data_IF_574611184715
#
_entry.id   IF_574611184715
#
_cell.length_a   1.000
_cell.length_b   1.000
_cell.length_c   1.000
_cell.angle_alpha   90.00
_cell.angle_beta   90.00
_cell.angle_gamma   90.00
#
_symmetry.space_group_name_H-M   'P 1'
#
loop_
_entity.id
_entity.type
_entity.pdbx_description
1 polymer ?
#
# COMPACT_ATOMS: atom_id res chain seq x y z
N UNK A 1 0.64 -0.18 7.17
CA UNK A 1 -0.64 0.29 8.47
C UNK A 1 -0.06 0.60 9.41
N UNK A 2 -0.62 1.97 9.96
CA UNK A 2 0.47 2.51 11.09
C UNK A 2 -0.29 3.65 11.53
N UNK A 3 -0.26 4.28 12.43
CA UNK A 3 -0.59 5.46 13.04
C UNK A 3 -0.10 7.23 12.67
N UNK A 4 -0.58 7.85 12.58
CA UNK A 4 -0.11 8.82 12.14
C UNK A 4 1.04 9.64 12.81
N UNK A 5 2.10 9.59 11.87
CA UNK A 5 3.96 10.54 12.25
C UNK A 5 4.94 8.70 12.13
N UNK A 6 4.07 7.74 11.52
CA UNK A 6 4.84 6.39 12.14
C UNK A 6 5.50 6.23 10.71
N UNK A 7 5.80 7.52 9.65
CA UNK A 7 6.02 7.25 8.82
C UNK A 7 5.85 6.50 6.74
N UNK A 8 4.66 6.65 6.84
CA UNK A 8 3.99 6.00 6.00
C UNK A 8 4.04 6.19 4.83
N UNK A 9 3.93 7.75 4.50
CA UNK A 9 3.92 8.22 3.22
C UNK A 9 5.52 8.35 2.64
N UNK A 10 6.64 8.56 4.19
CA UNK A 10 8.27 8.53 3.48
C UNK A 10 8.44 7.07 2.74
N UNK A 11 8.06 5.77 3.93
CA UNK A 11 7.85 4.38 3.14
C UNK A 11 7.46 4.19 1.80
N UNK A 12 6.35 4.34 1.18
CA UNK A 12 5.94 4.95 -0.44
C UNK A 12 6.50 5.13 -1.07
N UNK A 13 7.39 7.06 -0.65
CA UNK A 13 7.96 7.44 -1.29
C UNK A 13 9.55 6.92 -2.02
N UNK A 14 10.10 6.16 -0.84
CA UNK A 14 10.95 5.24 -0.85
C UNK A 14 10.80 3.93 -1.71
N UNK A 15 9.43 3.16 -1.39
CA UNK A 15 9.12 2.37 -2.53
C UNK A 15 9.08 2.67 -4.09
N UNK A 16 8.95 3.78 -3.86
CA UNK A 16 8.77 4.40 -5.34
C UNK A 16 9.75 5.04 -6.02
N UNK A 17 11.09 5.13 -5.45
CA UNK A 17 12.01 5.19 -5.79
C UNK A 17 12.53 4.06 -6.16
N UNK A 18 12.53 3.12 -5.47
CA UNK A 18 13.44 2.16 -5.33
C UNK A 18 12.88 0.78 -5.93
N UNK A 19 11.54 0.85 -6.16
CA UNK A 19 10.83 -0.45 -7.04
C UNK A 19 11.61 -0.44 -8.84
N UNK A 20 11.07 -1.78 -8.81
CA UNK A 20 11.95 -2.13 -10.08
C UNK A 20 10.58 -1.80 -11.13
N UNK A 21 9.55 -1.46 -10.81
CA UNK A 21 8.19 -1.14 -11.46
C UNK A 21 8.82 -0.12 -12.79
N UNK A 22 8.16 -0.30 -13.98
CA UNK A 22 8.37 0.51 -15.03
C UNK A 22 7.98 1.70 -14.89
N UNK A 23 6.63 1.82 -14.31
CA UNK A 23 5.76 2.80 -13.90
C UNK A 23 4.97 3.03 -12.49
N UNK A 24 5.13 4.29 -11.96
CA UNK A 24 4.26 4.35 -10.81
C UNK A 24 3.63 5.13 -10.69
N UNK A 25 2.20 4.92 -10.23
CA UNK A 25 0.57 5.37 -10.02
C UNK A 25 0.56 5.71 -8.53
N UNK A 26 0.54 7.11 -8.40
CA UNK A 26 0.47 7.05 -6.91
C UNK A 26 -0.79 8.01 -6.40
N UNK A 27 -1.64 7.38 -5.75
CA UNK A 27 -3.18 7.55 -5.93
C UNK A 27 -3.28 8.32 -3.84
N UNK A 28 -3.10 9.76 -3.95
CA UNK A 28 -3.37 10.30 -3.02
C UNK A 28 -4.76 10.60 -2.47
N UNK A 29 -5.87 9.17 -2.08
CA UNK A 29 -7.23 9.84 -1.68
C UNK A 29 -7.44 10.69 -0.44
N UNK A 30 -7.99 11.83 -0.81
CA UNK A 30 -8.01 12.07 0.89
C UNK A 30 -7.43 12.82 1.77
N UNK A 31 -5.74 13.20 0.66
CA UNK A 31 -4.70 13.63 1.74
C UNK A 31 -5.08 15.24 1.74
N UNK A 32 -4.08 15.83 2.44
CA UNK A 32 -3.68 17.23 2.39
C UNK A 32 -3.31 17.94 1.26
N UNK A 33 -3.63 18.65 1.11
CA UNK A 33 -3.37 19.35 -0.27
C UNK A 33 -1.39 20.00 -0.21
N UNK A 34 -1.22 20.19 1.28
CA UNK A 34 0.19 20.64 1.36
C UNK A 34 0.88 19.16 1.47
N UNK A 35 0.72 18.22 1.86
CA UNK A 35 1.29 16.53 1.73
C UNK A 35 1.14 16.01 -0.07
N UNK A 36 0.19 16.71 -0.75
CA UNK A 36 0.28 16.51 -2.27
C UNK A 36 1.09 17.27 -2.97
N UNK A 37 1.15 18.49 -2.40
CA UNK A 37 2.08 19.15 -3.19
C UNK A 37 3.83 19.04 -2.93
N UNK A 38 3.86 18.62 -1.64
CA UNK A 38 5.29 17.81 -1.05
C UNK A 38 5.60 16.73 -1.87
N UNK A 39 4.62 16.00 -2.33
CA UNK A 39 5.03 15.14 -2.72
C UNK A 39 5.15 14.89 -4.57
N UNK A 40 4.71 16.03 -5.04
CA UNK A 40 4.98 16.55 -6.24
C UNK A 40 6.12 17.23 -6.39
N UNK A 41 6.66 17.89 -5.56
CA UNK A 41 8.10 18.70 -5.67
C UNK A 41 9.07 17.46 -5.11
N UNK A 42 8.85 16.96 -4.28
CA UNK A 42 9.99 15.38 -4.27
C UNK A 42 9.80 14.82 -5.10
N UNK A 43 9.24 14.29 -6.18
CA UNK A 43 9.14 13.25 -7.34
C UNK A 43 9.43 13.75 -7.91
N UNK A 44 9.93 15.23 -8.64
CA UNK A 44 10.00 16.17 -9.55
C UNK A 44 11.54 16.37 -9.05
N UNK A 45 11.98 16.34 -7.81
CA UNK A 45 13.37 16.33 -7.65
C UNK A 45 14.20 15.45 -7.43
N UNK A 46 13.20 13.76 -6.70
CA UNK A 46 14.18 12.63 -6.73
C UNK A 46 14.45 12.07 -7.97
N UNK A 47 15.88 11.65 -8.11
CA UNK A 47 16.15 10.99 -9.66
C UNK A 47 15.79 9.33 -9.48
N UNK A 48 15.57 8.82 -10.56
CA UNK A 48 15.39 7.32 -11.24
C UNK A 48 16.69 6.87 -10.53
N UNK A 49 17.27 6.26 -10.15
CA UNK A 49 18.35 4.86 -10.31
C UNK A 49 19.07 4.86 -11.11
N UNK A 50 17.67 3.97 -12.09
CA UNK A 50 18.00 3.36 -13.48
C UNK A 50 18.29 4.31 -14.65
N UNK A 51 17.14 5.34 -14.58
CA UNK A 51 17.21 6.27 -15.88
C UNK A 51 18.12 7.55 -15.62
N UNK A 52 18.60 7.78 -14.85
CA UNK A 52 18.74 9.56 -14.12
C UNK A 52 18.15 10.22 -14.71
N UNK A 53 16.72 10.07 -14.88
CA UNK A 53 15.74 11.19 -14.73
C UNK A 53 14.68 11.53 -13.75
N UNK A 54 14.31 12.61 -13.71
CA UNK A 54 13.18 12.62 -12.50
C UNK A 54 12.22 11.38 -12.28
N UNK A 55 11.84 11.19 -11.25
CA UNK A 55 10.92 10.05 -10.89
C UNK A 55 9.86 10.65 -11.27
N UNK A 56 9.01 11.40 -11.55
CA UNK A 56 7.80 12.11 -12.05
C UNK A 56 8.01 11.74 -13.44
N UNK A 57 9.11 11.16 -14.22
CA UNK A 57 8.41 11.11 -15.47
C UNK A 57 8.56 9.48 -16.15
N UNK A 58 8.33 8.59 -14.55
CA UNK A 58 7.33 7.71 -14.80
C UNK A 58 6.55 7.42 -13.82
N UNK A 59 6.19 8.49 -13.29
CA UNK A 59 5.19 8.72 -11.98
C UNK A 59 3.91 9.04 -12.73
N UNK A 60 2.44 8.21 -12.65
CA UNK A 60 1.41 8.93 -12.80
C UNK A 60 1.12 9.38 -11.58
N UNK A 61 0.56 10.88 -11.22
CA UNK A 61 -0.32 11.60 -9.69
C UNK A 61 -1.73 11.66 -9.67
N UNK A 62 -2.32 10.49 -8.97
CA UNK A 62 -3.95 11.03 -8.99
C UNK A 62 -3.71 11.90 -7.00
N UNK A 63 -4.29 13.48 -7.83
CA UNK A 63 -4.84 14.18 -6.46
C UNK A 63 -5.68 14.10 -6.00
N UNK A 64 -6.30 13.30 -5.05
CA UNK A 64 -7.26 13.75 -4.23
C UNK A 64 -7.37 14.73 -3.13
N UNK A 65 -7.58 15.96 -2.73
CA UNK A 65 -7.28 16.42 -1.81
C UNK A 65 -8.70 16.34 -1.23
N UNK A 66 -8.17 16.77 0.32
CA UNK A 66 -9.88 16.51 1.03
C UNK A 66 -10.47 17.49 1.50
N UNK A 67 -10.70 18.04 0.57
CA UNK A 67 -11.69 19.31 0.23
C UNK A 67 -12.24 18.50 -0.72
N UNK A 68 -12.04 17.84 -1.63
CA UNK A 68 -12.70 17.47 -2.84
C UNK A 68 -13.87 16.89 -2.20
N UNK A 69 -15.04 16.84 -3.22
CA UNK A 69 -16.36 16.03 -2.80
C UNK A 69 -15.96 14.38 -2.73
N UNK A 70 -16.59 13.87 -1.68
CA UNK A 70 -16.68 12.41 -1.58
C UNK A 70 -16.48 11.45 -2.34
N UNK A 71 -17.58 11.82 -3.94
CA UNK A 71 -17.93 10.84 -4.70
C UNK A 71 -16.63 10.83 -5.67
N UNK A 72 -15.58 11.93 -5.80
CA UNK A 72 -14.40 12.08 -6.30
C UNK A 72 -13.35 11.54 -5.61
N UNK A 73 -13.25 11.60 -4.16
CA UNK A 73 -12.65 10.42 -3.56
C UNK A 73 -12.51 9.27 -3.03
N UNK A 74 -13.78 8.61 -3.72
CA UNK A 74 -14.18 7.06 -3.95
C UNK A 74 -13.68 7.10 -5.59
N UNK A 75 -14.07 8.00 -6.51
CA UNK A 75 -13.53 7.47 -7.79
C UNK A 75 -12.31 7.34 -7.89
N UNK A 76 -11.15 8.04 -7.10
CA UNK A 76 -9.61 8.57 -7.43
C UNK A 76 -9.01 6.99 -7.51
N UNK A 77 -9.38 5.86 -6.50
CA UNK A 77 -8.82 5.03 -6.28
C UNK A 77 -9.58 3.92 -7.84
N UNK A 78 -10.42 4.10 -8.13
CA UNK A 78 -10.49 3.14 -9.69
C UNK A 78 -9.93 4.27 -10.75
N UNK A 79 -10.09 5.68 -11.00
CA UNK A 79 -9.28 6.15 -11.14
C UNK A 79 -7.61 5.45 -12.06
N UNK A 80 -6.83 5.40 -10.54
CA UNK A 80 -6.05 4.72 -11.11
C UNK A 80 -5.60 2.94 -10.53
N UNK A 81 -6.50 2.82 -10.32
CA UNK A 81 -6.37 1.30 -10.80
C UNK A 81 -6.67 1.24 -12.08
N UNK A 82 -7.60 1.83 -12.71
CA UNK A 82 -7.46 1.67 -14.52
C UNK A 82 -6.33 1.85 -14.92
N UNK A 83 -6.00 3.09 -14.73
CA UNK A 83 -4.22 3.78 -15.48
C UNK A 83 -3.37 2.39 -15.05
N UNK A 84 -3.80 2.20 -14.34
CA UNK A 84 -2.26 1.05 -14.32
C UNK A 84 -2.94 -0.26 -14.49
N UNK A 85 -3.65 -0.68 -15.09
CA UNK A 85 -4.32 -2.36 -15.83
C UNK A 85 -4.07 -1.33 -17.00
N UNK A 86 -3.86 -0.29 -17.53
CA UNK A 86 -4.15 0.11 -18.87
C UNK A 86 -2.64 -0.27 -19.00
N UNK A 87 -1.74 0.57 -18.51
CA UNK A 87 -0.19 0.24 -19.02
C UNK A 87 0.36 -0.75 -18.03
N UNK A 88 -0.51 -2.28 -17.35
CA UNK A 88 0.18 -3.36 -17.38
C UNK A 88 -0.44 -4.29 -18.95
N UNK A 89 -1.49 -3.71 -19.02
CA UNK A 89 -1.78 -4.61 -20.43
C UNK A 89 -0.69 -3.80 -21.53
N UNK A 90 -0.27 -2.97 -21.75
CA UNK A 90 0.99 -2.96 -22.72
C UNK A 90 1.89 -3.21 -22.05
N UNK A 91 2.29 -4.23 -21.58
CA UNK A 91 2.88 -5.29 -20.97
C UNK A 91 4.43 -4.15 -19.93
N UNK A 92 4.01 -3.50 -19.17
CA UNK A 92 4.53 -2.52 -18.17
C UNK A 92 4.59 -3.44 -16.94
N UNK A 93 5.49 -3.73 -16.08
CA UNK A 93 5.28 -3.44 -14.86
C UNK A 93 4.43 -2.24 -13.86
N UNK A 94 3.79 -2.08 -12.96
CA UNK A 94 3.02 -1.05 -12.48
C UNK A 94 3.10 -1.23 -11.11
N UNK A 95 3.16 -0.36 -10.39
CA UNK A 95 3.48 -0.47 -8.90
C UNK A 95 2.23 0.88 -8.35
N UNK A 96 1.51 0.65 -7.54
CA UNK A 96 0.10 1.67 -7.36
C UNK A 96 0.93 1.52 -5.92
N UNK A 97 0.69 2.85 -5.73
CA UNK A 97 1.16 3.30 -4.02
C UNK A 97 -0.51 4.52 -3.98
N UNK A 98 -1.12 3.46 -2.81
CA UNK A 98 -2.15 4.42 -2.00
C UNK A 98 -2.35 4.77 -1.11
N UNK A 99 -2.62 6.04 -1.14
CA UNK A 99 -2.20 6.78 0.18
C UNK A 99 -3.56 7.70 0.38
N UNK A 100 -4.74 7.45 1.66
CA UNK A 100 -4.74 6.19 2.33
C UNK A 100 -5.94 5.38 2.05
N UNK A 101 -6.02 3.90 1.62
CA UNK A 101 -6.97 3.32 1.64
C UNK A 101 -8.22 3.52 2.71
N UNK A 102 -7.47 3.95 3.81
CA UNK A 102 -8.65 4.71 5.26
C UNK A 102 -9.37 5.34 5.11
N UNK A 103 -8.72 6.54 4.29
CA UNK A 103 -9.80 8.10 3.43
C UNK A 103 -11.16 7.35 2.06
N UNK A 104 -10.48 6.22 1.55
CA UNK A 104 -11.30 5.78 0.32
C UNK A 104 -12.39 4.95 1.37
N UNK A 105 -12.55 3.94 2.89
CA UNK A 105 -13.36 3.52 3.27
C UNK A 105 -14.12 4.54 3.60
N UNK A 106 -13.65 5.47 4.52
CA UNK A 106 -14.37 7.01 4.56
C UNK A 106 -15.22 6.89 4.24
N UNK A 107 -15.09 7.47 2.43
CA UNK A 107 -15.45 8.60 1.57
C UNK A 107 -16.78 7.17 1.38
N UNK A 108 -16.57 6.01 1.41
CA UNK A 108 -18.14 4.96 1.37
C UNK A 108 -18.66 4.57 2.32
N UNK A 109 -18.00 4.60 3.88
CA UNK A 109 -18.85 5.10 4.56
C UNK A 109 -19.95 6.37 4.48
N UNK A 110 -18.96 7.55 4.08
CA UNK A 110 -19.95 8.79 3.78
C UNK A 110 -21.15 8.82 2.73
N UNK A 111 -20.85 8.08 1.91
CA UNK A 111 -21.87 7.70 0.56
C UNK A 111 -23.18 6.78 1.08
N UNK A 112 -22.60 5.91 1.94
CA UNK A 112 -23.79 4.63 2.14
C UNK A 112 -24.42 5.38 3.06
N UNK A 113 -24.02 6.01 4.06
CA UNK A 113 -24.91 7.12 4.90
C UNK A 113 -25.99 8.16 3.96
N UNK A 114 -25.68 8.60 3.14
CA UNK A 114 -26.40 9.82 2.41
C UNK A 114 -27.22 8.74 1.61
N UNK A 115 -27.33 7.96 1.25
CA UNK A 115 -28.06 6.86 0.08
C UNK A 115 -28.87 6.14 1.65
N UNK A 116 -28.83 6.07 2.98
CA UNK A 116 -29.63 5.74 3.92
C UNK A 116 -29.55 4.27 3.85
N UNK A 117 -28.53 3.56 3.76
CA UNK A 117 -28.30 2.13 3.40
C UNK A 117 -28.11 1.93 4.83
N UNK A 118 -28.24 0.50 5.42
CA UNK A 118 -27.87 0.09 6.75
C UNK A 118 -26.65 -0.12 6.75
N UNK A 119 -26.28 0.29 8.43
CA UNK A 119 -24.60 0.40 8.52
C UNK A 119 -24.12 -0.65 9.26
N UNK A 120 -23.08 -1.29 8.98
CA UNK A 120 -22.55 -2.47 9.40
C UNK A 120 -21.63 -2.47 10.66
N UNK A 121 -20.47 -2.59 10.95
CA UNK A 121 -19.85 -2.54 12.03
C UNK A 121 -19.15 -1.15 11.84
N UNK A 122 -18.81 -0.52 13.17
CA UNK A 122 -18.19 0.91 13.09
C UNK A 122 -19.31 1.79 12.33
N UNK A 123 -20.27 1.25 11.32
CA UNK A 123 -20.75 2.39 10.71
C UNK A 123 -20.10 2.45 9.29
N UNK A 124 -19.48 1.44 8.78
CA UNK A 124 -19.00 0.89 7.10
C UNK A 124 -20.11 0.16 6.91
N UNK A 125 -20.40 0.40 5.45
CA UNK A 125 -21.46 -0.42 4.81
C UNK A 125 -20.62 -1.66 4.74
N UNK A 126 -22.03 -2.58 4.67
CA UNK A 126 -21.29 -4.02 4.57
C UNK A 126 -20.91 -4.28 3.49
N UNK A 127 -20.90 -3.86 2.44
CA UNK A 127 -19.73 -4.32 1.03
C UNK A 127 -18.57 -3.91 1.07
N UNK A 128 -17.80 -3.23 2.27
CA UNK A 128 -16.68 -2.75 2.70
C UNK A 128 -15.44 -3.82 2.34
N UNK A 129 -16.30 -5.02 3.22
CA UNK A 129 -14.68 -6.30 2.81
C UNK A 129 -14.96 -6.54 1.29
N UNK A 130 -15.69 -6.60 0.56
CA UNK A 130 -15.71 -6.94 -0.96
C UNK A 130 -15.32 -5.63 -1.66
N UNK A 131 -15.44 -4.69 -1.31
CA UNK A 131 -14.36 -3.56 -1.78
C UNK A 131 -13.23 -3.45 -2.20
N UNK A 132 -12.60 -3.29 -0.73
CA UNK A 132 -11.18 -3.36 -0.77
C UNK A 132 -10.92 -5.41 -1.57
N UNK A 133 -11.55 -6.25 -1.07
CA UNK A 133 -11.21 -7.45 -2.01
C UNK A 133 -10.71 -7.28 -3.25
N UNK A 134 -11.77 -6.57 -4.09
CA UNK A 134 -11.59 -6.36 -5.49
C UNK A 134 -10.85 -5.16 -5.96
N UNK A 135 -10.33 -4.40 -5.22
CA UNK A 135 -9.54 -3.29 -5.57
C UNK A 135 -7.85 -4.44 -5.21
N UNK A 136 -7.45 -4.69 -4.33
CA UNK A 136 -6.29 -6.11 -3.92
C UNK A 136 -6.13 -7.21 -4.55
N UNK A 137 -7.31 -7.82 -5.58
CA UNK A 137 -7.45 -8.74 -6.31
C UNK A 137 -7.07 -8.67 -7.59
N UNK A 138 -6.60 -7.00 -7.99
CA UNK A 138 -6.18 -6.50 -9.14
C UNK A 138 -4.85 -6.69 -9.31
N UNK A 139 -4.10 -6.86 -8.00
CA UNK A 139 -2.98 -7.16 -7.94
C UNK A 139 -2.32 -8.50 -8.45
N UNK A 140 -1.47 -7.88 -9.75
CA UNK A 140 -1.03 -9.60 -9.79
C UNK A 140 -0.22 -10.05 -11.32
N UNK A 141 0.28 -10.89 -11.91
CA UNK A 141 0.88 -11.19 -13.48
C UNK A 141 0.06 -11.43 -13.96
N UNK A 142 0.01 -10.62 -15.23
CA UNK A 142 -0.96 -11.02 -16.73
C UNK A 142 -0.53 -11.78 -17.90
N UNK A 143 -0.36 -12.33 -18.30
CA UNK A 143 -0.27 -12.71 -19.77
C UNK A 143 -1.09 -11.93 -20.62
N UNK A 144 -0.85 -11.02 -21.42
CA UNK A 144 -1.51 -9.56 -21.64
C UNK A 144 -2.14 -10.45 -23.16
N UNK A 145 -3.60 -10.56 -24.01
CA UNK A 145 -4.12 -10.47 -25.18
C UNK A 145 -2.67 -9.96 -26.37
N UNK A 146 -1.83 -9.21 -26.84
CA UNK A 146 -0.93 -8.78 -27.68
C UNK A 146 0.62 -9.69 -26.94
N UNK A 147 0.35 -10.99 -26.33
CA UNK A 147 1.59 -11.62 -26.32
C UNK A 147 2.85 -11.15 -25.39
N UNK A 148 2.45 -10.38 -24.75
CA UNK A 148 3.61 -9.56 -23.71
C UNK A 148 3.24 -10.02 -21.89
N UNK A 149 3.85 -9.72 -21.18
CA UNK A 149 3.78 -10.18 -19.79
C UNK A 149 3.33 -8.66 -19.23
N UNK A 150 3.12 -8.57 -18.46
CA UNK A 150 2.55 -7.26 -17.54
C UNK A 150 2.31 -7.34 -15.86
N UNK A 151 2.68 -6.81 -15.08
CA UNK A 151 2.48 -7.21 -14.02
C UNK A 151 1.94 -5.40 -13.04
N UNK A 152 0.88 -5.68 -12.11
CA UNK A 152 0.13 -4.52 -11.23
C UNK A 152 0.67 -5.44 -9.61
N UNK A 153 1.15 -4.37 -9.01
CA UNK A 153 1.65 -4.32 -7.69
C UNK A 153 0.84 -3.22 -7.06
N UNK A 154 -0.11 -3.75 -6.11
CA UNK A 154 -0.63 -2.82 -4.97
C UNK A 154 0.02 -2.49 -3.88
N UNK A 155 0.52 -1.09 -3.15
CA UNK A 155 1.22 -0.91 -2.10
C UNK A 155 -0.24 0.28 -1.28
N UNK A 156 -0.82 -0.42 -0.15
CA UNK A 156 -1.93 0.09 0.19
C UNK A 156 -1.36 0.69 1.57
N UNK A 157 -1.84 1.79 1.98
CA UNK A 157 -1.52 3.05 2.99
C UNK A 157 -2.78 2.89 3.90
N UNK A 158 -2.99 2.02 5.35
CA UNK A 158 -3.75 2.14 6.30
C UNK A 158 -3.69 3.08 7.11
N UNK A 159 -4.36 3.99 7.37
CA UNK A 159 -4.02 4.80 8.78
C UNK A 159 -5.42 4.52 9.97
N UNK A 160 -5.17 3.63 10.79
CA UNK A 160 -5.55 2.92 11.77
C UNK A 160 -5.79 3.91 12.71
N UNK A 161 -7.19 4.49 12.91
CA UNK A 161 -7.59 5.49 14.50
C UNK A 161 -6.98 5.21 15.23
N UNK A 162 -6.03 6.07 16.22
CA UNK A 162 -5.13 5.43 17.28
C UNK A 162 -4.41 4.77 17.34
N UNK A 163 -3.84 4.06 16.02
CA UNK A 163 -3.07 2.72 16.04
C UNK A 163 -3.62 1.90 16.31
N UNK A 164 -5.32 1.43 16.48
CA UNK A 164 -5.90 0.06 16.38
C UNK A 164 -5.88 -0.82 15.44
N UNK A 165 -5.13 -1.78 15.35
CA UNK A 165 -5.47 -2.37 14.02
C UNK A 165 -6.58 -3.32 14.44
N UNK A 166 -7.59 -2.87 15.24
CA UNK A 166 -8.63 -4.20 15.35
C UNK A 166 -9.98 -3.67 14.59
N UNK A 167 -9.25 -2.23 13.70
CA UNK A 167 -10.92 -1.00 13.02
C UNK A 167 -11.14 -2.43 12.01
N UNK A 168 -12.52 -1.90 11.40
CA UNK A 168 -12.49 -2.72 10.31
C UNK A 168 -11.97 -2.90 8.66
N UNK A 169 -11.51 -1.24 9.07
CA UNK A 169 -10.57 -1.42 7.38
C UNK A 169 -9.20 -2.17 7.38
N UNK A 170 -8.28 -2.20 8.74
CA UNK A 170 -7.48 -2.86 9.20
C UNK A 170 -7.36 -4.54 9.15
N UNK A 171 -8.08 -5.14 9.43
CA UNK A 171 -8.94 -6.44 9.84
C UNK A 171 -9.06 -6.86 8.39
N UNK A 172 -10.11 -6.41 7.23
CA UNK A 172 -10.70 -6.63 6.53
C UNK A 172 -9.06 -6.43 5.27
N UNK A 173 -8.62 -5.67 5.22
CA UNK A 173 -7.09 -5.42 4.24
C UNK A 173 -6.08 -6.76 4.48
N UNK A 174 -6.11 -7.33 6.13
CA UNK A 174 -5.46 -8.06 6.33
C UNK A 174 -5.62 -9.64 6.13
N UNK A 175 -6.76 -9.43 6.22
CA UNK A 175 -7.66 -11.02 5.27
C UNK A 175 -7.34 -11.26 3.87
N UNK A 176 -6.71 -10.13 3.07
CA UNK A 176 -6.76 -10.22 1.50
C UNK A 176 -5.58 -9.62 1.32
N UNK A 177 -4.42 -9.45 1.54
CA UNK A 177 -3.32 -9.30 1.54
C UNK A 177 -2.09 -10.08 2.15
N UNK A 178 -1.50 -10.95 0.97
CA UNK A 178 -0.38 -11.35 1.54
C UNK A 178 0.93 -11.31 2.12
N UNK A 179 1.17 -9.40 2.53
CA UNK A 179 2.37 -9.18 2.86
C UNK A 179 1.80 -8.01 3.85
N UNK A 180 1.94 -7.80 5.21
CA UNK A 180 1.61 -6.36 5.62
C UNK A 180 2.65 -5.78 6.60
N UNK A 181 3.02 -4.92 6.68
CA UNK A 181 4.17 -4.12 7.55
C UNK A 181 3.09 -3.34 8.40
N UNK A 182 3.42 -3.84 9.77
CA UNK A 182 2.68 -3.29 10.51
C UNK A 182 3.70 -1.97 11.04
N UNK A 183 3.28 -0.45 11.12
CA UNK A 183 4.45 0.52 11.55
C UNK A 183 3.81 0.25 13.46
N UNK A 184 4.76 0.98 13.73
CA UNK A 184 4.65 1.37 15.44
C UNK A 184 4.70 2.27 16.06
N UNK A 185 4.27 2.82 16.48
CA UNK A 185 4.42 4.81 16.74
C UNK A 185 5.67 5.06 18.08
N UNK A 186 5.84 3.71 18.58
CA UNK A 186 6.94 3.90 19.88
C UNK A 186 8.15 3.45 19.03
N UNK A 187 8.46 3.05 18.05
CA UNK A 187 9.89 2.88 17.30
C UNK A 187 10.09 4.06 16.72
N UNK A 188 8.95 4.75 15.95
CA UNK A 188 9.09 6.06 15.71
C UNK A 188 9.65 7.07 16.42
N UNK A 189 8.72 6.91 17.78
CA UNK A 189 9.52 7.50 18.48
C UNK A 189 10.96 7.50 19.40
N UNK A 190 11.06 6.57 19.25
CA UNK A 190 12.71 5.83 19.06
C UNK A 190 13.56 6.14 18.12
N UNK A 191 13.16 6.78 17.05
CA UNK A 191 13.80 7.02 15.77
C UNK A 191 14.35 5.95 15.22
N UNK A 192 13.56 4.78 15.22
CA UNK A 192 13.71 3.71 14.33
C UNK A 192 13.27 3.41 13.34
N UNK A 193 14.09 3.86 12.22
CA UNK A 193 13.21 3.83 10.85
C UNK A 193 14.18 2.78 9.68
N UNK A 194 13.09 2.21 8.90
CA UNK A 194 11.61 2.04 8.99
C UNK A 194 11.00 1.60 10.17
N UNK A 195 10.17 1.94 10.85
CA UNK A 195 9.38 1.72 12.14
C UNK A 195 8.49 0.50 12.42
N UNK A 196 8.71 -0.13 11.17
CA UNK A 196 8.38 -1.45 11.09
C UNK A 196 8.50 -2.68 12.01
N UNK A 197 7.09 -2.82 12.98
CA UNK A 197 7.28 -3.63 14.43
C UNK A 197 7.11 -5.45 13.61
N UNK A 198 8.33 -5.90 13.81
CA UNK A 198 8.31 -7.23 13.75
C UNK A 198 7.73 -8.32 13.81
N UNK A 199 7.14 -8.27 14.82
CA UNK A 199 5.80 -9.20 15.40
C UNK A 199 4.31 -8.87 14.62
N UNK A 200 4.19 -8.05 14.69
CA UNK A 200 2.90 -7.79 13.76
C UNK A 200 2.78 -7.71 12.04
N UNK A 201 4.12 -7.70 11.96
CA UNK A 201 4.69 -7.95 10.24
C UNK A 201 4.65 -9.09 9.97
N UNK A 202 4.03 -9.37 8.97
CA UNK A 202 4.38 -10.95 8.28
C UNK A 202 3.99 -10.82 6.68
N UNK A 203 5.05 -11.88 5.81
CA UNK A 203 4.67 -12.10 4.53
C UNK A 203 4.23 -13.76 4.51
N UNK A 204 3.45 -13.88 3.61
CA UNK A 204 3.22 -15.12 3.26
C UNK A 204 4.12 -15.86 1.95
N UNK A 205 4.77 -14.67 0.86
CA UNK A 205 5.41 -14.67 0.02
C UNK A 205 6.91 -16.05 0.30
N UNK A 206 7.24 -15.62 1.72
CA UNK A 206 8.24 -16.53 2.12
C UNK A 206 8.39 -18.42 1.85
N UNK A 207 6.70 -18.39 2.02
CA UNK A 207 6.73 -19.74 1.56
C UNK A 207 6.89 -20.12 -0.14
N UNK A 208 6.21 -19.15 -0.84
CA UNK A 208 6.25 -19.41 -2.40
C UNK A 208 7.55 -19.15 -2.91
N UNK A 209 8.37 -17.94 -2.63
CA UNK A 209 9.62 -17.70 -3.19
C UNK A 209 10.42 -18.17 -2.59
N UNK A 210 10.59 -19.19 -1.51
CA UNK A 210 11.75 -19.53 -0.83
C UNK A 210 12.67 -20.40 -1.44
N UNK A 211 12.38 -21.02 -2.28
CA UNK A 211 13.36 -21.41 -3.63
C UNK A 211 14.28 -20.46 -4.02
N UNK A 212 13.37 -19.34 -4.73
CA UNK A 212 13.86 -18.23 -5.08
C UNK A 212 15.04 -17.64 -4.47
N UNK A 213 14.99 -17.12 -3.39
CA UNK A 213 15.63 -16.75 -2.31
C UNK A 213 16.57 -16.80 -1.82
N UNK A 214 16.58 -18.55 -1.83
CA UNK A 214 17.72 -19.37 -1.57
C UNK A 214 18.62 -19.44 -2.48
N UNK A 215 18.15 -19.35 -4.02
CA UNK A 215 18.93 -19.29 -4.61
C UNK A 215 19.82 -18.01 -5.35
N UNK A 216 18.94 -16.78 -5.03
CA UNK A 216 19.42 -15.59 -5.63
C UNK A 216 19.79 -14.64 -4.40
N UNK A 217 19.62 -15.22 -3.25
CA UNK A 217 19.72 -14.11 -2.41
C UNK A 217 20.55 -14.75 -1.05
N UNK A 218 21.17 -15.63 -0.84
CA UNK A 218 21.43 -16.32 0.35
C UNK A 218 20.76 -18.11 0.56
N UNK A 219 21.68 -19.03 0.39
CA UNK A 219 21.07 -20.33 1.06
C UNK A 219 19.90 -20.44 2.36
N UNK A 220 20.54 -19.44 3.53
CA UNK A 220 19.86 -19.17 4.40
C UNK A 220 18.79 -18.47 4.53
N UNK A 221 18.69 -17.90 3.47
CA UNK A 221 18.00 -16.60 3.79
C UNK A 221 16.51 -16.70 4.58
N UNK A 222 15.78 -17.67 4.07
CA UNK A 222 14.17 -18.22 5.35
C UNK A 222 14.58 -18.78 6.36
N UNK A 223 15.65 -19.76 6.91
CA UNK A 223 16.26 -20.22 7.93
C UNK A 223 16.06 -18.70 8.88
N UNK A 224 16.79 -18.12 8.64
CA UNK A 224 17.16 -16.76 9.24
C UNK A 224 16.12 -15.60 9.63
N UNK A 225 15.64 -15.88 8.64
CA UNK A 225 14.25 -14.79 8.48
C UNK A 225 13.25 -15.28 9.86
N UNK A 226 13.11 -16.96 9.63
CA UNK A 226 12.25 -17.62 11.01
C UNK A 226 13.10 -17.37 12.15
N UNK A 227 14.16 -18.13 12.31
CA UNK A 227 14.91 -18.24 13.56
C UNK A 227 15.59 -16.99 14.33
N UNK A 228 15.51 -15.73 13.58
CA UNK A 228 15.97 -14.51 14.35
C UNK A 228 14.41 -13.76 14.81
N UNK A 229 13.85 -13.51 14.22
CA UNK A 229 12.17 -12.92 14.29
C UNK A 229 11.49 -14.20 15.09
N UNK A 230 11.60 -15.45 15.40
CA UNK A 230 10.85 -15.62 16.24
C UNK A 230 11.81 -16.10 17.73
N UNK A 231 12.96 -15.91 17.74
CA UNK A 231 13.44 -15.80 18.49
C UNK A 231 13.31 -14.42 19.73
N UNK A 232 13.06 -13.59 19.54
CA UNK A 232 12.57 -12.11 20.02
C UNK A 232 10.80 -12.68 20.70
N UNK A 233 10.15 -13.37 19.86
CA UNK A 233 8.90 -13.91 20.66
C UNK A 233 9.02 -14.61 21.80
N UNK A 234 10.05 -15.53 21.78
CA UNK A 234 10.34 -15.87 23.16
C UNK A 234 10.98 -15.44 24.47
N UNK A 235 11.83 -14.35 23.99
CA UNK A 235 12.17 -13.12 24.96
C UNK A 235 10.99 -12.23 25.28
N UNK A 236 10.21 -12.27 25.07
CA UNK A 236 8.91 -11.57 25.35
C UNK A 236 7.80 -12.27 26.55
N UNK A 237 8.06 -13.03 26.28
CA UNK A 237 6.74 -14.08 27.52
C UNK A 237 8.04 -14.74 28.74
N UNK A 238 9.20 -14.06 29.17
CA UNK A 238 10.03 -14.28 29.99
C UNK A 238 10.32 -12.92 30.83
#
# INVERSE_FOLDING_TARGET
>A
PGPFGSGKTVIQHQLAKWAEADIVVYIGCGERGNEMTQVLEEFSELVDPKSGNPLMDRTTLIANTSNMPVAAREASIYTGLTLAEYYRDMGYDVAIMADSTSRWAEALRELSGRLEEMPAEEGFPAYLASRLSAFYERAGMMHNLNGTDGSVTIIGAVSPQGGDFSEPVTQNTKRFVRCFWGLDKSLAYARHFPAIHWLTSYSEYLTDLGGWYRDHVSPNFVAVSYTHLRAHETDSYL
#
